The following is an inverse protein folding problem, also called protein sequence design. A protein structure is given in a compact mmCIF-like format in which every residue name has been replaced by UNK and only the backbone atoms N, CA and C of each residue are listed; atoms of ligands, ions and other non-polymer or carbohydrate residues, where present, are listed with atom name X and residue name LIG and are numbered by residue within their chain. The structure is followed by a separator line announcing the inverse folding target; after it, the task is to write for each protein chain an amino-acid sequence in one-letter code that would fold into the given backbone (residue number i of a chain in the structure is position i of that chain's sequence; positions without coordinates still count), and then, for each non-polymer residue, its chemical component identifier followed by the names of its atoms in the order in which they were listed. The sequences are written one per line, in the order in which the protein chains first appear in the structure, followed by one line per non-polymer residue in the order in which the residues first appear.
data_IF_784465329519
#
_entry.id   IF_784465329519
#
_cell.length_a   1.000
_cell.length_b   1.000
_cell.length_c   1.000
_cell.angle_alpha   90.00
_cell.angle_beta   90.00
_cell.angle_gamma   90.00
#
_symmetry.space_group_name_H-M   'P 1'
#
loop_
_entity.id
_entity.type
_entity.pdbx_description
1 polymer ?
#
# COMPACT_ATOMS: atom_id res chain seq x y z
N UNK A 1 -6.14 -76.97 16.94
CA UNK A 1 -5.31 -75.59 17.28
C UNK A 1 -5.23 -74.74 16.61
N UNK A 2 -5.87 -73.86 16.61
CA UNK A 2 -6.15 -72.61 16.17
C UNK A 2 -5.59 -71.55 17.31
N UNK A 3 -4.28 -70.62 16.35
CA UNK A 3 -3.88 -69.77 16.83
C UNK A 3 -4.56 -68.18 16.62
N UNK A 4 -4.86 -67.35 17.49
CA UNK A 4 -5.45 -66.16 17.51
C UNK A 4 -4.00 -65.31 17.29
N UNK A 5 -4.04 -64.63 16.27
CA UNK A 5 -3.06 -63.45 16.70
C UNK A 5 -4.25 -62.32 17.04
N UNK A 6 -3.49 -61.57 17.67
CA UNK A 6 -3.79 -60.26 18.59
C UNK A 6 -2.92 -59.46 17.79
N UNK A 7 -3.69 -58.12 16.99
CA UNK A 7 -3.00 -56.65 15.91
C UNK A 7 -3.50 -56.18 17.33
N UNK A 8 -2.76 -55.22 17.72
CA UNK A 8 -2.41 -54.30 18.82
C UNK A 8 -2.60 -52.81 18.09
N UNK A 9 -3.61 -52.39 17.85
CA UNK A 9 -3.61 -50.67 17.47
C UNK A 9 -3.16 -50.07 18.08
N UNK A 10 -1.96 -49.64 17.60
CA UNK A 10 -1.36 -48.03 18.39
C UNK A 10 -2.17 -46.89 17.59
N UNK A 11 -2.97 -46.40 18.40
CA UNK A 11 -4.11 -45.26 17.96
C UNK A 11 -2.52 -43.99 18.63
N UNK A 12 -2.35 -43.52 17.51
CA UNK A 12 -1.19 -42.35 17.98
C UNK A 12 -2.13 -41.42 17.82
N UNK A 13 -2.74 -40.54 18.80
CA UNK A 13 -2.88 -39.23 19.24
C UNK A 13 -2.53 -38.22 19.03
N UNK A 14 -2.63 -37.78 17.71
CA UNK A 14 -2.13 -36.45 17.14
C UNK A 14 -2.96 -35.41 17.80
N UNK A 15 -2.43 -35.01 19.00
CA UNK A 15 -2.99 -33.60 19.39
C UNK A 15 -2.54 -32.31 18.29
N UNK A 16 -3.41 -31.53 17.96
CA UNK A 16 -2.94 -30.27 16.98
C UNK A 16 -2.42 -29.53 18.10
N UNK A 17 -1.53 -29.32 18.19
CA UNK A 17 -0.70 -27.95 19.21
C UNK A 17 -1.05 -26.91 18.04
N UNK A 18 -2.47 -26.54 18.67
CA UNK A 18 -2.69 -25.12 18.52
C UNK A 18 -1.59 -24.47 19.26
N UNK A 19 -0.77 -23.94 18.13
CA UNK A 19 -0.15 -22.77 17.97
C UNK A 19 -1.06 -21.30 18.73
N UNK A 20 -1.12 -20.88 19.68
CA UNK A 20 -1.84 -19.28 20.04
C UNK A 20 -0.98 -18.66 19.75
N UNK A 21 -1.03 -17.32 18.69
CA UNK A 21 0.10 -16.65 18.62
C UNK A 21 0.05 -15.66 19.73
N UNK A 22 1.06 -16.13 20.39
CA UNK A 22 1.33 -15.23 21.53
C UNK A 22 1.19 -13.15 21.38
N UNK A 23 0.20 -12.96 21.44
CA UNK A 23 -0.05 -11.61 21.91
C UNK A 23 0.94 -10.90 22.48
N UNK A 24 2.28 -10.83 21.59
CA UNK A 24 3.32 -10.52 22.62
C UNK A 24 3.05 -9.12 22.69
N UNK A 25 2.46 -8.34 23.84
CA UNK A 25 2.85 -6.90 23.88
C UNK A 25 4.30 -6.46 23.83
N UNK A 26 5.40 -5.84 22.92
CA UNK A 26 5.83 -5.75 22.84
C UNK A 26 5.94 -4.01 23.60
N UNK A 27 7.12 -4.05 24.13
CA UNK A 27 7.68 -2.81 24.82
C UNK A 27 8.79 -2.19 24.42
N UNK A 28 8.79 -1.22 24.05
CA UNK A 28 9.86 -0.14 23.55
C UNK A 28 11.09 -0.14 25.12
N UNK A 29 12.27 -0.23 24.34
CA UNK A 29 12.90 -0.33 25.90
C UNK A 29 13.89 1.24 25.57
N UNK A 30 14.38 1.12 24.43
CA UNK A 30 15.36 2.72 24.11
C UNK A 30 15.05 3.34 22.52
N UNK A 31 15.69 4.26 22.51
CA UNK A 31 15.84 4.88 21.25
C UNK A 31 17.51 4.86 21.09
N UNK A 32 17.57 5.17 19.47
CA UNK A 32 18.84 5.80 18.78
C UNK A 32 18.31 6.69 17.39
N UNK A 33 19.30 8.08 17.30
CA UNK A 33 18.95 8.98 16.43
C UNK A 33 20.08 9.09 15.58
N UNK A 34 19.64 9.30 14.40
CA UNK A 34 20.45 9.58 12.86
C UNK A 34 20.29 10.54 12.21
N UNK A 35 20.37 11.66 12.47
CA UNK A 35 19.87 12.94 11.56
C UNK A 35 18.23 13.30 11.44
N UNK A 36 17.95 12.39 10.56
CA UNK A 36 16.17 12.49 10.31
C UNK A 36 15.59 11.25 10.46
N UNK A 37 16.20 10.44 10.88
CA UNK A 37 15.83 8.82 11.67
C UNK A 37 15.84 8.54 13.24
N UNK A 38 15.16 8.19 13.54
CA UNK A 38 15.07 7.58 15.30
C UNK A 38 14.46 5.98 15.07
N UNK A 39 15.03 5.36 15.79
CA UNK A 39 15.25 4.24 15.35
C UNK A 39 14.78 3.64 17.29
N UNK A 40 13.45 2.64 17.35
CA UNK A 40 13.23 2.10 18.58
C UNK A 40 13.63 0.68 18.61
N UNK A 41 14.32 0.69 19.82
CA UNK A 41 14.25 -0.74 19.72
C UNK A 41 12.99 -1.19 20.87
N UNK A 42 12.78 -2.38 20.61
CA UNK A 42 11.75 -3.33 21.34
C UNK A 42 12.75 -4.63 22.21
N UNK A 43 12.14 -5.26 22.87
CA UNK A 43 12.86 -6.11 24.09
C UNK A 43 12.78 -7.68 23.32
N UNK A 44 12.18 -8.18 22.53
CA UNK A 44 11.78 -8.82 21.73
C UNK A 44 13.10 -8.84 20.24
N UNK A 45 13.87 -8.09 20.50
CA UNK A 45 15.28 -7.22 19.61
C UNK A 45 14.37 -6.77 18.43
N UNK A 46 12.89 -6.65 18.02
CA UNK A 46 12.81 -5.99 17.02
C UNK A 46 13.07 -4.47 17.42
N UNK A 47 12.23 -3.63 15.65
CA UNK A 47 12.76 -2.43 15.88
C UNK A 47 11.31 -1.77 15.01
N UNK A 48 11.39 -0.53 15.40
CA UNK A 48 10.39 0.74 14.90
C UNK A 48 11.42 2.07 14.38
N UNK A 49 11.40 1.90 13.05
CA UNK A 49 11.94 3.43 12.63
C UNK A 49 11.11 4.25 11.65
N UNK A 50 11.37 5.08 12.34
CA UNK A 50 10.95 6.91 11.84
C UNK A 50 11.81 7.84 11.01
N UNK A 51 11.33 8.20 9.71
CA UNK A 51 12.01 8.96 8.77
C UNK A 51 11.70 9.89 8.93
N UNK A 52 11.22 11.03 9.43
CA UNK A 52 11.02 12.73 9.13
C UNK A 52 11.52 13.13 7.78
N UNK A 53 10.56 12.68 6.38
CA UNK A 53 10.55 12.75 4.80
C UNK A 53 10.34 14.67 4.59
N UNK A 54 9.30 14.61 5.58
CA UNK A 54 8.80 16.22 5.88
C UNK A 54 8.18 16.81 7.14
N UNK A 55 7.71 17.98 7.13
CA UNK A 55 6.95 18.43 8.50
C UNK A 55 5.87 17.76 8.37
N UNK A 56 5.29 17.01 7.23
CA UNK A 56 3.92 16.34 7.51
C UNK A 56 3.87 14.89 6.67
N UNK A 57 5.21 14.33 6.16
CA UNK A 57 5.47 12.71 5.55
C UNK A 57 6.58 12.23 6.70
N UNK A 58 6.55 10.85 7.29
CA UNK A 58 7.15 10.13 7.62
C UNK A 58 7.03 8.69 7.33
N UNK A 59 8.01 7.97 6.90
CA UNK A 59 8.38 6.86 6.74
C UNK A 59 8.37 6.16 8.18
N UNK A 60 7.91 4.99 8.09
CA UNK A 60 7.64 4.00 9.11
C UNK A 60 8.03 2.72 8.35
N UNK A 61 8.98 2.02 9.37
CA UNK A 61 9.13 0.75 8.82
C UNK A 61 9.53 -0.32 10.08
N UNK A 62 8.55 -1.21 10.30
CA UNK A 62 8.36 -2.47 11.67
C UNK A 62 9.35 -2.97 11.02
N UNK A 63 10.10 -3.55 11.64
CA UNK A 63 11.36 -4.62 11.79
C UNK A 63 11.46 -5.83 12.56
N UNK A 64 10.63 -7.08 12.19
CA UNK A 64 10.54 -7.66 13.52
C UNK A 64 11.69 -8.13 14.33
N UNK A 65 12.90 -8.39 13.66
CA UNK A 65 13.88 -9.11 13.86
C UNK A 65 15.05 -7.61 13.94
N UNK A 66 14.55 -6.56 14.24
CA UNK A 66 15.06 -5.68 13.80
C UNK A 66 16.39 -4.96 12.86
N UNK A 67 16.48 -6.02 12.21
CA UNK A 67 17.36 -5.36 10.78
C UNK A 67 16.59 -4.56 9.91
N UNK A 68 17.04 -3.23 10.11
CA UNK A 68 16.77 -2.40 8.98
C UNK A 68 17.79 -1.87 7.36
N UNK A 69 18.10 -2.88 7.13
CA UNK A 69 18.92 -2.97 5.95
C UNK A 69 18.01 -3.47 4.70
N UNK A 70 17.72 -2.28 4.26
CA UNK A 70 16.42 -2.64 3.39
C UNK A 70 17.61 -3.55 1.79
N UNK A 71 16.75 -4.54 1.44
CA UNK A 71 17.47 -5.40 0.39
C UNK A 71 17.22 -5.19 -0.64
N UNK A 72 15.84 -4.88 -1.22
CA UNK A 72 15.73 -4.32 -2.64
C UNK A 72 15.24 -2.19 -2.77
N UNK A 73 16.08 -1.71 -3.32
CA UNK A 73 15.12 -0.35 -3.69
C UNK A 73 13.90 -0.18 -3.94
N UNK A 74 13.11 1.19 -3.56
CA UNK A 74 12.13 1.17 -3.93
C UNK A 74 11.83 1.09 -5.31
N UNK A 75 10.58 1.10 -6.01
CA UNK A 75 10.47 1.44 -7.32
C UNK A 75 9.96 2.46 -7.69
N UNK A 76 8.86 2.55 -6.52
CA UNK A 76 8.16 3.65 -6.42
C UNK A 76 8.33 5.08 -6.37
N UNK A 77 9.43 5.07 -4.87
CA UNK A 77 9.61 6.32 -4.16
C UNK A 77 11.34 7.00 -4.61
N UNK A 78 11.01 8.10 -5.42
CA UNK A 78 12.53 8.41 -5.78
C UNK A 78 12.97 9.39 -4.99
N UNK A 79 12.39 10.34 -3.99
CA UNK A 79 12.74 10.96 -3.15
C UNK A 79 11.94 11.02 -1.75
N UNK A 80 12.86 10.98 -0.71
CA UNK A 80 12.60 11.06 0.90
C UNK A 80 12.71 12.50 1.21
N UNK A 81 13.22 13.32 1.01
CA UNK A 81 13.61 14.67 0.93
C UNK A 81 12.90 15.41 0.81
N UNK A 82 11.53 15.26 1.46
CA UNK A 82 10.63 16.77 0.81
C UNK A 82 11.20 18.16 0.83
N UNK A 83 11.35 18.27 2.21
CA UNK A 83 11.62 19.84 3.07
C UNK A 83 13.16 19.82 3.67
N UNK A 84 13.10 20.31 4.35
CA UNK A 84 14.22 20.64 5.04
C UNK A 84 13.32 20.45 6.50
N UNK A 85 14.07 19.60 7.11
CA UNK A 85 13.64 19.23 8.60
C UNK A 85 14.83 19.60 9.46
N UNK A 86 13.79 20.93 10.20
CA UNK A 86 15.12 21.17 11.32
C UNK A 86 15.80 19.92 12.28
N UNK A 87 15.91 20.24 13.00
CA UNK A 87 16.91 19.25 14.23
C UNK A 87 15.55 18.93 14.99
N UNK A 88 16.11 17.51 14.46
CA UNK A 88 14.88 16.14 15.53
C UNK A 88 14.97 15.90 16.39
N UNK A 89 14.12 16.70 17.76
CA UNK A 89 14.47 16.16 19.59
C UNK A 89 13.47 15.62 19.57
N UNK A 90 13.87 14.12 20.17
CA UNK A 90 13.24 13.12 20.80
C UNK A 90 13.29 13.37 22.27
N UNK A 91 11.57 13.61 22.96
CA UNK A 91 11.29 14.25 23.97
C UNK A 91 10.82 12.51 24.80
N UNK A 92 11.56 12.68 25.52
CA UNK A 92 11.79 11.22 26.11
C UNK A 92 10.78 11.55 27.73
N UNK A 93 9.77 10.77 28.02
CA UNK A 93 8.34 10.71 28.92
C UNK A 93 8.77 9.27 29.97
N UNK A 94 8.34 9.36 30.60
CA UNK A 94 7.86 8.15 31.61
C UNK A 94 7.08 6.95 31.31
N UNK A 95 6.02 7.00 30.22
CA UNK A 95 5.48 6.06 29.58
C UNK A 95 6.13 6.18 27.90
N UNK A 96 6.21 7.21 27.51
CA UNK A 96 6.12 7.44 25.90
C UNK A 96 7.86 8.00 25.41
N UNK A 97 7.73 7.75 24.28
CA UNK A 97 8.62 9.36 23.22
C UNK A 97 7.71 10.02 22.81
N UNK A 98 7.83 11.48 22.49
CA UNK A 98 7.52 12.30 21.68
C UNK A 98 8.35 13.13 20.40
N UNK A 99 7.87 12.97 19.65
CA UNK A 99 8.85 13.36 18.24
C UNK A 99 7.83 14.93 17.69
N UNK A 100 8.08 16.16 17.77
CA UNK A 100 7.68 17.43 17.53
C UNK A 100 7.85 17.83 15.98
N UNK A 101 6.94 18.30 15.14
CA UNK A 101 7.57 18.70 13.80
C UNK A 101 5.88 19.88 13.88
N UNK A 102 6.84 20.92 12.68
CA UNK A 102 5.26 22.03 12.71
C UNK A 102 4.00 21.61 12.68
N UNK A 103 3.63 20.14 12.06
CA UNK A 103 2.74 20.00 11.54
C UNK A 103 2.10 18.59 11.98
N UNK A 104 3.22 17.85 13.06
CA UNK A 104 2.45 16.85 13.64
C UNK A 104 2.83 16.67 14.89
N UNK A 105 2.59 15.54 15.79
CA UNK A 105 3.25 15.15 17.15
C UNK A 105 2.94 13.74 17.04
N UNK A 106 4.12 13.12 16.95
CA UNK A 106 4.34 11.36 16.86
C UNK A 106 4.70 11.59 18.58
N UNK A 107 4.09 10.12 19.07
CA UNK A 107 4.23 9.44 20.12
C UNK A 107 4.43 8.03 19.96
N UNK A 108 5.20 7.28 20.60
CA UNK A 108 5.66 6.02 20.42
C UNK A 108 5.50 5.72 21.82
N UNK A 109 4.62 5.15 22.61
CA UNK A 109 4.07 4.69 23.90
C UNK A 109 5.35 3.34 24.22
N UNK A 110 6.11 3.19 25.13
CA UNK A 110 6.39 2.47 25.40
C UNK A 110 5.93 0.86 25.94
N UNK A 111 4.86 0.75 26.81
CA UNK A 111 4.66 0.12 27.03
C UNK A 111 3.16 -0.16 26.93
N UNK A 112 2.03 -0.90 26.76
CA UNK A 112 2.42 -1.98 24.85
C UNK A 112 3.03 -0.80 23.89
N UNK A 113 3.65 -0.88 23.41
CA UNK A 113 4.59 -0.46 22.45
C UNK A 113 3.40 -0.19 20.86
N UNK A 114 3.42 1.48 20.70
CA UNK A 114 2.01 1.77 19.86
C UNK A 114 2.58 3.10 19.25
N UNK A 115 2.44 3.17 18.18
CA UNK A 115 2.66 4.27 17.31
C UNK A 115 1.34 5.25 17.02
N UNK A 116 1.52 6.48 17.59
CA UNK A 116 0.14 7.54 17.48
C UNK A 116 0.52 9.31 16.65
N UNK A 117 -0.14 9.02 15.80
CA UNK A 117 0.24 10.59 15.42
C UNK A 117 -0.84 11.38 15.67
N UNK A 118 -0.78 12.82 15.58
CA UNK A 118 -1.25 13.61 16.62
C UNK A 118 -1.10 14.61 15.02
N UNK A 119 -2.06 15.59 15.03
CA UNK A 119 -2.04 17.17 14.20
C UNK A 119 -1.08 17.87 15.34
N UNK A 120 -0.88 19.59 15.19
CA UNK A 120 -0.67 20.41 15.97
C UNK A 120 -1.53 21.23 16.56
N UNK A 121 -2.83 20.66 16.49
CA UNK A 121 -3.75 21.01 17.22
C UNK A 121 -4.07 19.87 18.23
N UNK A 122 -3.21 18.42 18.71
CA UNK A 122 -3.79 17.37 19.35
C UNK A 122 -4.81 16.97 19.16
N UNK A 123 -5.39 16.77 17.87
CA UNK A 123 -6.50 15.73 17.29
C UNK A 123 -5.10 14.64 17.11
N UNK A 124 -5.95 13.30 17.29
CA UNK A 124 -5.63 11.57 16.80
C UNK A 124 -6.10 11.95 15.34
N UNK A 125 -4.60 11.70 14.30
CA UNK A 125 -4.80 10.93 12.83
C UNK A 125 -5.11 9.96 12.55
N UNK A 126 -4.06 8.96 13.65
CA UNK A 126 -3.49 7.72 13.62
C UNK A 126 -3.40 7.15 14.68
N UNK A 127 -3.58 6.06 14.51
CA UNK A 127 -2.78 5.25 15.70
C UNK A 127 -2.84 3.99 15.52
N UNK A 128 -2.07 3.11 16.10
CA UNK A 128 -2.04 1.59 16.03
C UNK A 128 -3.09 1.23 16.92
N UNK A 129 -3.43 -0.18 16.47
CA UNK A 129 -4.96 -1.19 17.15
C UNK A 129 -3.78 -1.58 18.40
N UNK A 130 -4.36 -1.09 19.57
CA UNK A 130 -3.92 -1.55 20.62
C UNK A 130 -3.64 -3.07 20.69
N UNK A 131 -2.17 -3.66 21.54
CA UNK A 131 -1.79 -4.94 21.11
C UNK A 131 -2.17 -6.06 20.12
N UNK A 132 -2.24 -5.30 19.27
CA UNK A 132 -1.64 -5.78 17.93
C UNK A 132 -1.38 -5.04 16.67
N UNK A 133 -0.78 -3.70 17.20
CA UNK A 133 -0.16 -2.61 15.90
C UNK A 133 0.32 -3.12 14.58
N UNK A 134 1.30 -4.44 15.14
CA UNK A 134 2.54 -4.74 14.85
C UNK A 134 2.79 -6.07 14.98
N UNK A 135 2.60 -6.79 13.51
CA UNK A 135 2.13 -8.93 13.83
C UNK A 135 2.80 -8.95 12.79
N UNK A 136 3.97 -10.17 13.41
CA UNK A 136 4.78 -10.96 12.16
C UNK A 136 4.19 -12.32 12.08
N UNK A 137 3.63 -13.06 11.39
CA UNK A 137 4.22 -14.85 11.65
C UNK A 137 4.54 -15.10 10.36
N UNK A 138 6.24 -15.80 10.64
CA UNK A 138 6.88 -15.85 9.23
C UNK A 138 7.68 -14.71 8.93
N UNK A 139 7.38 -14.98 7.45
CA UNK A 139 7.54 -13.95 6.36
C UNK A 139 6.61 -12.62 6.57
N UNK A 140 5.28 -13.04 6.73
CA UNK A 140 4.03 -12.43 6.51
C UNK A 140 3.98 -11.49 7.78
N UNK A 141 3.84 -9.91 7.54
CA UNK A 141 3.85 -8.64 8.50
C UNK A 141 2.11 -7.98 8.46
N UNK A 142 1.75 -7.93 9.32
CA UNK A 142 0.48 -7.38 9.28
C UNK A 142 0.42 -6.05 10.40
N UNK A 143 -0.43 -4.76 10.03
CA UNK A 143 -0.09 -3.55 10.62
C UNK A 143 -1.64 -3.45 10.76
N UNK A 144 -1.84 -3.37 11.64
CA UNK A 144 -3.60 -3.51 12.44
C UNK A 144 -3.57 -1.48 13.15
N UNK A 145 -4.56 -0.85 12.75
CA UNK A 145 -4.91 0.31 12.66
C UNK A 145 -6.37 0.68 13.57
N UNK A 146 -6.02 1.48 14.34
CA UNK A 146 -7.52 2.01 14.76
C UNK A 146 -8.75 2.45 13.87
N UNK A 147 -9.77 1.85 13.62
CA UNK A 147 -10.54 2.53 12.82
C UNK A 147 -11.88 3.11 13.29
N UNK A 148 -12.21 4.07 12.62
CA UNK A 148 -13.05 5.42 13.93
C UNK A 148 -13.68 4.86 13.43
N UNK A 149 -15.44 5.45 13.83
CA UNK A 149 -16.92 5.32 13.72
C UNK A 149 -16.95 5.72 12.31
N UNK A 150 -16.64 6.80 11.83
CA UNK A 150 -17.43 7.81 11.09
C UNK A 150 -15.78 7.55 9.90
N UNK A 151 -14.61 6.86 10.20
CA UNK A 151 -13.65 7.17 8.91
C UNK A 151 -13.85 5.99 7.84
N UNK A 152 -13.71 6.55 6.69
CA UNK A 152 -14.00 6.55 5.30
C UNK A 152 -12.75 7.22 4.87
N UNK A 153 -12.28 5.75 3.33
CA UNK A 153 -11.56 5.92 2.98
C UNK A 153 -11.29 5.74 1.84
N UNK A 154 -10.56 6.32 0.57
CA UNK A 154 -10.22 6.51 -1.11
C UNK A 154 -9.19 6.45 -1.29
N UNK A 155 -9.37 5.67 -3.11
CA UNK A 155 -7.67 5.46 -3.32
C UNK A 155 -7.53 3.93 -4.25
N UNK A 156 -6.49 3.29 -3.61
CA UNK A 156 -5.74 1.84 -4.19
C UNK A 156 -5.73 1.78 -5.71
N UNK A 157 -5.92 2.78 -6.59
CA UNK A 157 -6.04 2.90 -8.09
C UNK A 157 -7.46 2.30 -8.53
N UNK A 158 -7.09 1.68 -9.62
CA UNK A 158 -8.61 1.40 -10.40
C UNK A 158 -8.89 -0.37 -9.51
N UNK A 159 -10.04 0.03 -8.70
CA UNK A 159 -10.86 -0.62 -8.47
C UNK A 159 -11.98 -0.55 -8.25
N UNK A 160 -12.82 -1.98 -8.58
CA UNK A 160 -14.43 -1.68 -8.59
C UNK A 160 -14.98 -1.29 -7.32
N UNK A 161 -16.30 -1.58 -7.92
CA UNK A 161 -16.95 -0.84 -6.48
C UNK A 161 -17.87 0.38 -6.13
N UNK A 162 -17.75 0.34 -5.02
CA UNK A 162 -17.95 1.99 -4.37
C UNK A 162 -16.46 2.55 -4.03
N UNK A 163 -16.76 3.99 -4.08
CA UNK A 163 -15.86 4.73 -4.26
C UNK A 163 -15.26 4.86 -2.81
N UNK A 164 -15.98 4.74 -1.40
CA UNK A 164 -15.68 4.62 -0.33
C UNK A 164 -15.29 2.68 -0.23
N UNK A 165 -14.41 2.99 0.58
CA UNK A 165 -13.27 1.55 0.62
C UNK A 165 -14.06 0.80 2.35
N UNK A 166 -14.43 1.62 2.79
CA UNK A 166 -15.06 0.71 4.27
C UNK A 166 -15.57 -0.07 3.74
N UNK A 167 -15.59 -1.08 4.57
CA UNK A 167 -16.17 -2.29 4.79
C UNK A 167 -15.88 -3.41 4.01
N UNK A 168 -14.77 -3.01 3.10
CA UNK A 168 -14.30 -3.93 1.93
C UNK A 168 -12.58 -4.42 2.08
N UNK A 169 -12.32 -5.26 1.23
CA UNK A 169 -11.18 -6.06 1.49
C UNK A 169 -10.50 -5.59 -0.32
N UNK A 170 -9.58 -4.96 -0.22
CA UNK A 170 -8.81 -5.10 -1.47
C UNK A 170 -7.41 -5.60 -1.80
N UNK A 171 -6.64 -6.15 -2.56
CA UNK A 171 -5.60 -6.84 -3.08
C UNK A 171 -4.72 -6.15 -3.93
N UNK A 172 -3.90 -5.72 -4.13
CA UNK A 172 -2.96 -5.65 -4.80
C UNK A 172 -2.14 -6.29 -5.90
N UNK A 173 -2.53 -7.06 -6.68
CA UNK A 173 -1.90 -7.30 -7.57
C UNK A 173 -2.44 -7.18 -9.27
N UNK A 174 -1.91 -6.83 -10.11
CA UNK A 174 -1.99 -6.94 -11.30
C UNK A 174 -2.12 -8.10 -12.41
N UNK A 175 -4.29 -8.00 -12.35
CA UNK A 175 -4.81 -9.13 -12.66
C UNK A 175 -5.18 -8.56 -14.08
N UNK A 176 -5.18 -9.36 -15.49
CA UNK A 176 -6.09 -9.22 -16.33
C UNK A 176 -7.41 -10.24 -16.13
N UNK A 177 -8.50 -9.12 -16.28
CA UNK A 177 -9.90 -9.97 -15.74
C UNK A 177 -11.14 -8.79 -16.10
N UNK A 178 -10.98 -9.21 -17.91
CA UNK A 178 -11.95 -9.25 -19.12
C UNK A 178 -13.41 -9.28 -18.29
N UNK A 179 -14.20 -8.49 -18.95
CA UNK A 179 -15.70 -8.56 -18.57
C UNK A 179 -15.98 -8.37 -17.04
N UNK A 180 -15.04 -7.97 -16.22
CA UNK A 180 -15.16 -8.07 -14.72
C UNK A 180 -16.39 -7.12 -13.67
N UNK A 181 -16.87 -7.88 -12.93
CA UNK A 181 -18.08 -7.49 -12.25
C UNK A 181 -17.38 -6.08 -11.28
N UNK A 182 -18.40 -5.62 -10.91
CA UNK A 182 -18.50 -4.41 -9.64
C UNK A 182 -18.05 -5.44 -8.34
N UNK A 183 -18.12 -6.02 -8.31
CA UNK A 183 -17.11 -6.94 -6.66
C UNK A 183 -15.99 -7.53 -7.04
N UNK A 184 -15.51 -7.77 -8.29
CA UNK A 184 -14.21 -8.58 -8.78
C UNK A 184 -12.89 -7.69 -8.22
N UNK A 185 -11.92 -8.12 -7.60
CA UNK A 185 -10.82 -7.72 -7.02
C UNK A 185 -9.51 -8.90 -7.51
N UNK A 186 -8.64 -9.07 -7.40
CA UNK A 186 -7.65 -7.90 -7.99
C UNK A 186 -8.19 -7.24 -9.89
N UNK A 187 -7.46 -6.47 -10.24
CA UNK A 187 -8.05 -5.84 -11.09
C UNK A 187 -6.45 -5.46 -12.23
N UNK A 188 -6.61 -4.91 -13.02
CA UNK A 188 -5.63 -3.96 -13.63
C UNK A 188 -4.23 -3.28 -13.17
N UNK A 189 -4.92 -2.54 -12.19
CA UNK A 189 -3.61 -1.27 -11.59
C UNK A 189 -3.84 -1.56 -10.16
N UNK A 190 -2.83 -1.53 -9.56
CA UNK A 190 -3.01 -2.09 -8.22
C UNK A 190 -1.98 -0.02 -7.78
N UNK A 191 -2.13 0.35 -7.43
CA UNK A 191 -2.00 1.58 -6.44
C UNK A 191 -1.73 1.32 -5.03
N UNK A 192 -0.53 1.30 -4.16
CA UNK A 192 -1.12 0.61 -2.86
C UNK A 192 -1.18 2.19 -1.99
N UNK A 193 -2.09 2.59 -1.71
CA UNK A 193 -2.14 4.45 -1.38
C UNK A 193 -3.49 4.52 -1.35
N UNK A 194 -4.16 4.99 -0.31
CA UNK A 194 -5.44 5.11 0.11
C UNK A 194 -5.08 6.64 0.80
N UNK A 195 -6.28 7.57 0.81
CA UNK A 195 -6.79 8.40 1.93
C UNK A 195 -7.50 8.39 2.85
N UNK A 196 -7.64 8.60 3.92
CA UNK A 196 -8.64 9.15 4.81
C UNK A 196 -9.24 10.23 5.02
N UNK A 197 -10.82 10.87 5.50
CA UNK A 197 -11.11 11.97 5.68
C UNK A 197 -10.98 12.28 6.72
N UNK A 198 -9.87 11.62 7.35
CA UNK A 198 -9.30 11.88 8.60
C UNK A 198 -7.84 12.87 8.59
N UNK A 199 -7.72 13.27 6.85
CA UNK A 199 -6.49 14.08 6.47
C UNK A 199 -5.02 13.18 6.37
N UNK A 200 -5.21 12.11 6.96
CA UNK A 200 -4.03 11.69 6.13
C UNK A 200 -4.03 10.66 5.00
N UNK A 201 -2.99 9.90 4.16
CA UNK A 201 -3.30 9.38 3.43
C UNK A 201 -2.11 8.23 3.82
N UNK A 202 -2.22 6.73 3.70
CA UNK A 202 -0.87 6.18 3.95
C UNK A 202 -0.41 4.96 2.14
N UNK A 203 0.81 5.14 2.30
CA UNK A 203 1.43 4.66 1.45
C UNK A 203 2.33 3.52 1.37
N UNK A 204 1.35 2.07 1.58
CA UNK A 204 2.20 0.83 1.67
C UNK A 204 3.72 0.76 0.64
N UNK A 205 4.85 0.68 0.37
CA UNK A 205 6.19 0.64 -0.17
C UNK A 205 6.38 -0.49 -0.02
N UNK A 206 5.69 -1.86 -0.80
CA UNK A 206 6.15 -3.28 -0.49
C UNK A 206 5.43 -3.84 -2.15
N UNK A 207 6.48 -4.18 -2.80
CA UNK A 207 5.94 -4.96 -4.05
C UNK A 207 5.70 -6.19 -4.35
N UNK A 208 4.96 -7.27 -3.09
CA UNK A 208 4.68 -8.25 -3.00
C UNK A 208 2.90 -8.64 -2.99
N UNK A 209 2.13 -9.08 -3.50
CA UNK A 209 0.69 -9.52 -3.47
C UNK A 209 0.24 -8.87 -2.13
N UNK A 210 0.30 -7.63 -1.56
CA UNK A 210 -0.55 -6.87 -0.58
C UNK A 210 -1.92 -7.02 -0.35
N UNK A 211 -2.33 -6.93 0.65
CA UNK A 211 -4.12 -6.94 0.86
C UNK A 211 -4.11 -5.81 2.00
N UNK A 212 -5.13 -4.57 1.58
CA UNK A 212 -5.59 -3.80 2.54
C UNK A 212 -7.23 -4.31 3.07
N UNK A 213 -7.51 -4.51 4.36
CA UNK A 213 -9.27 -4.74 4.56
C UNK A 213 -9.28 -3.73 5.65
N UNK A 214 -10.29 -3.01 4.80
CA UNK A 214 -10.86 -1.76 5.43
C UNK A 214 -12.30 -1.96 6.64
N UNK A 215 -11.86 -2.97 7.57
CA UNK A 215 -12.88 -3.10 8.34
C UNK A 215 -13.45 -4.25 8.41
N UNK A 216 -13.48 -5.27 7.64
CA UNK A 216 -13.98 -6.76 7.03
C UNK A 216 -13.73 -7.52 8.12
N UNK A 217 -12.73 -7.46 8.91
CA UNK A 217 -12.24 -8.51 10.02
C UNK A 217 -12.86 -7.78 11.40
N UNK A 218 -12.88 -6.69 11.73
CA UNK A 218 -13.66 -6.10 13.45
C UNK A 218 -13.93 -4.28 12.59
N UNK A 219 -14.89 -4.06 13.46
CA UNK A 219 -15.45 -2.69 13.22
C UNK A 219 -14.22 -1.34 14.11
N UNK A 220 -13.46 -2.20 14.90
CA UNK A 220 -12.49 -1.33 15.44
C UNK A 220 -10.95 -1.16 15.20
N UNK A 221 -10.51 -2.02 13.89
CA UNK A 221 -9.26 -1.68 13.07
C UNK A 221 -9.83 -2.03 11.73
N UNK A 222 -8.99 -1.16 10.89
CA UNK A 222 -8.32 -1.78 9.58
C UNK A 222 -6.71 -2.10 9.59
N UNK A 223 -6.66 -2.73 8.43
CA UNK A 223 -5.48 -3.72 8.51
C UNK A 223 -4.20 -3.60 6.76
N UNK A 224 -3.36 -3.62 6.74
CA UNK A 224 -2.38 -3.76 5.91
C UNK A 224 -1.79 -4.92 6.08
N UNK A 225 -1.33 -5.62 4.66
CA UNK A 225 -0.42 -6.80 5.20
C UNK A 225 0.37 -7.43 3.92
N UNK A 226 1.63 -7.52 4.25
CA UNK A 226 2.47 -7.84 3.05
C UNK A 226 2.80 -9.51 3.24
N UNK A 227 2.85 -10.46 2.29
CA UNK A 227 3.53 -11.86 2.73
C UNK A 227 4.38 -12.33 2.87
N UNK A 228 5.68 -11.18 2.06
CA UNK A 228 7.07 -11.21 2.55
C UNK A 228 7.38 -10.03 2.19
N UNK A 229 8.88 -9.30 2.00
CA UNK A 229 9.33 -8.15 2.28
C UNK A 229 9.15 -7.27 3.40
N UNK A 230 9.76 -5.95 3.02
CA UNK A 230 9.29 -5.01 4.26
C UNK A 230 8.75 -4.64 4.95
N UNK A 231 8.46 -4.07 5.66
CA UNK A 231 7.09 -4.06 6.04
C UNK A 231 7.14 -1.84 6.25
N UNK A 232 7.25 -1.16 5.14
CA UNK A 232 7.61 0.12 4.88
C UNK A 232 6.73 0.79 4.60
N UNK A 233 6.06 1.60 5.09
CA UNK A 233 5.03 2.37 4.69
C UNK A 233 5.02 4.23 5.00
N UNK A 234 4.34 5.14 4.66
CA UNK A 234 4.62 6.21 4.51
C UNK A 234 3.25 6.99 5.04
N UNK A 235 3.13 7.42 6.56
CA UNK A 235 2.27 8.35 6.36
C UNK A 235 2.37 9.45 6.09
N UNK A 236 1.20 10.18 5.74
CA UNK A 236 1.30 11.54 4.96
C UNK A 236 0.13 12.26 4.87
N UNK A 237 0.49 13.30 6.01
CA UNK A 237 -0.77 14.26 6.56
C UNK A 237 -0.63 15.78 5.37
N UNK A 238 -2.26 16.35 5.34
CA UNK A 238 -2.25 16.98 4.79
C UNK A 238 -3.47 17.95 4.95
N UNK A 239 -4.05 18.97 4.80
CA UNK A 239 -5.04 20.15 5.30
C UNK A 239 -6.39 19.62 4.61
N UNK A 240 -6.27 19.18 3.48
CA UNK A 240 -7.10 18.66 2.33
C UNK A 240 -6.49 17.23 1.16
N UNK A 241 -7.36 16.51 0.72
CA UNK A 241 -6.83 15.66 -0.30
C UNK A 241 -6.27 16.31 -1.44
N UNK A 242 -5.43 17.04 -1.72
CA UNK A 242 -4.66 17.90 -2.36
C UNK A 242 -3.59 18.03 -2.43
N UNK A 243 -3.60 18.64 -1.15
CA UNK A 243 -2.16 18.39 -0.09
C UNK A 243 -1.31 16.61 0.14
N UNK A 244 -2.35 16.48 0.36
CA UNK A 244 -2.13 14.91 0.53
C UNK A 244 -1.26 14.23 -0.47
N UNK A 245 -2.03 14.34 -2.22
CA UNK A 245 -1.88 13.52 -3.25
C UNK A 245 -0.60 14.32 -3.71
N UNK A 246 -0.12 15.95 -3.49
CA UNK A 246 1.06 16.78 -3.60
C UNK A 246 2.19 16.21 -2.75
N UNK A 247 2.32 15.23 -1.56
CA UNK A 247 2.94 15.04 -0.65
C UNK A 247 3.70 13.69 -1.35
N UNK A 248 2.22 12.99 -2.00
CA UNK A 248 2.54 11.57 -2.41
C UNK A 248 3.22 11.37 -3.82
N UNK A 249 2.74 12.43 -4.22
CA UNK A 249 3.81 12.93 -5.77
C UNK A 249 4.97 13.15 -5.59
N UNK A 250 5.29 14.33 -4.40
CA UNK A 250 6.14 14.55 -3.96
C UNK A 250 7.48 13.19 -3.87
N UNK A 251 6.98 12.23 -3.27
CA UNK A 251 7.27 10.71 -2.99
C UNK A 251 7.82 10.19 -4.02
N UNK A 252 6.65 9.99 -5.33
CA UNK A 252 6.69 9.42 -6.19
C UNK A 252 7.20 9.66 -7.26
N UNK A 253 7.16 10.72 -7.38
CA UNK A 253 7.08 11.65 -8.91
C UNK A 253 6.02 12.41 -9.47
N UNK A 254 6.41 13.33 -10.73
CA UNK A 254 5.18 13.89 -11.14
C UNK A 254 5.15 12.81 -13.00
N UNK A 255 3.85 12.60 -12.97
CA UNK A 255 3.84 12.63 -14.58
C UNK A 255 4.17 13.39 -15.51
N UNK A 256 4.70 13.13 -16.64
CA UNK A 256 5.29 13.73 -17.68
C UNK A 256 4.02 14.38 -18.43
N UNK A 257 4.25 15.94 -18.42
CA UNK A 257 2.70 16.20 -19.04
C UNK A 257 2.63 16.35 -20.46
N UNK A 258 1.55 15.31 -21.05
CA UNK A 258 1.44 15.19 -22.18
C UNK A 258 0.82 16.34 -22.93
N UNK A 259 1.47 16.11 -24.41
CA UNK A 259 1.42 17.31 -25.04
C UNK A 259 -0.27 17.40 -25.80
N UNK A 260 -0.75 18.76 -26.12
CA UNK A 260 -2.14 18.89 -26.30
C UNK A 260 -3.08 18.24 -27.06
N UNK A 261 -2.34 17.16 -27.85
CA UNK A 261 -3.11 16.54 -28.77
C UNK A 261 -3.42 15.20 -28.24
N UNK A 262 -2.31 14.66 -27.17
CA UNK A 262 -2.64 13.53 -26.30
C UNK A 262 -4.01 13.47 -25.19
N UNK A 263 -4.84 14.77 -25.21
CA UNK A 263 -5.85 15.15 -25.04
C UNK A 263 -7.12 15.47 -25.21
N UNK A 264 -6.79 15.04 -26.55
CA UNK A 264 -7.84 14.96 -27.82
C UNK A 264 -8.90 13.97 -27.50
N UNK A 265 -9.54 14.14 -28.58
CA UNK A 265 -10.71 12.90 -29.40
C UNK A 265 -9.44 11.93 -29.42
N UNK A 266 -9.95 10.32 -28.68
CA UNK A 266 -9.03 9.73 -29.41
C UNK A 266 -10.06 8.01 -29.95
N UNK A 267 -9.95 7.56 -30.92
CA UNK A 267 -10.40 6.40 -31.46
C UNK A 267 -9.92 4.91 -31.36
N UNK A 268 -10.27 4.15 -30.92
CA UNK A 268 -10.11 2.88 -30.28
C UNK A 268 -10.99 1.90 -30.93
N UNK A 269 -10.93 0.63 -31.43
CA UNK A 269 -11.68 -0.37 -31.54
C UNK A 269 -10.82 -1.60 -31.72
N UNK A 270 -11.57 -2.63 -30.86
CA UNK A 270 -11.67 -4.09 -30.85
C UNK A 270 -11.10 -4.57 -32.02
N UNK A 271 -9.82 -5.76 -32.17
CA UNK A 271 -9.66 -5.69 -33.69
C UNK A 271 -9.55 -4.76 -34.65
N UNK A 272 -9.25 -3.61 -34.80
CA UNK A 272 -8.30 -2.76 -35.70
C UNK A 272 -7.34 -3.30 -36.65
N UNK A 273 -7.44 -4.27 -37.55
CA UNK A 273 -6.46 -5.21 -37.87
C UNK A 273 -5.65 -4.58 -39.44
N UNK A 274 -5.97 -3.86 -39.84
CA UNK A 274 -5.32 -3.03 -40.93
C UNK A 274 -4.91 -1.82 -41.36
N UNK A 275 -3.97 -1.60 -42.16
CA UNK A 275 -3.52 -0.02 -42.18
C UNK A 275 -4.33 0.15 -42.93
N UNK A 276 -4.94 -0.15 -44.07
CA UNK A 276 -5.85 0.21 -44.86
C UNK A 276 -7.22 0.91 -43.88
N UNK A 277 -7.51 -0.27 -43.13
CA UNK A 277 -8.82 0.41 -42.28
C UNK A 277 -8.32 1.33 -41.17
N UNK A 278 -7.16 1.55 -40.99
CA UNK A 278 -7.01 2.69 -39.93
C UNK A 278 -6.60 3.64 -40.94
N UNK A 279 -6.23 3.87 -41.96
CA UNK A 279 -6.33 5.00 -43.06
C UNK A 279 -7.98 5.31 -43.52
N UNK A 280 -8.55 4.26 -43.78
CA UNK A 280 -10.15 4.94 -44.02
C UNK A 280 -10.91 5.59 -42.90
N UNK A 281 -10.51 5.02 -41.50
CA UNK A 281 -11.21 5.42 -40.35
C UNK A 281 -10.52 7.24 -40.37
N UNK A 282 -9.32 7.36 -40.21
CA UNK A 282 -8.68 8.63 -39.90
C UNK A 282 -9.10 9.85 -41.02
N UNK A 283 -9.06 9.13 -42.48
CA UNK A 283 -9.67 10.00 -43.60
C UNK A 283 -11.12 10.59 -43.42
N UNK A 284 -11.97 9.46 -42.88
CA UNK A 284 -13.53 9.10 -42.51
C UNK A 284 -13.67 10.05 -41.70
N UNK A 285 -12.74 10.98 -40.22
CA UNK A 285 -12.95 11.66 -39.83
C UNK A 285 -11.88 13.54 -39.82
N UNK A 286 -11.18 13.12 -41.26
CA UNK A 286 -11.34 14.56 -41.87
C UNK A 286 -12.53 14.90 -42.57
N UNK A 287 -12.77 14.00 -43.78
CA UNK A 287 -13.69 13.97 -44.46
C UNK A 287 -15.25 14.84 -44.03
N UNK A 288 -15.51 14.54 -42.80
CA UNK A 288 -16.84 14.44 -42.32
C UNK A 288 -16.35 15.74 -41.31
N UNK A 289 -15.06 16.27 -41.45
CA UNK A 289 -15.26 17.55 -40.25
C UNK A 289 -15.20 17.09 -38.53
N UNK A 290 -15.00 15.70 -38.48
CA UNK A 290 -15.14 15.35 -36.85
C UNK A 290 -13.31 15.55 -36.21
N UNK A 291 -13.44 16.09 -35.28
CA UNK A 291 -12.00 16.27 -34.64
C UNK A 291 -11.73 14.56 -34.25
N UNK A 292 -10.25 14.45 -34.08
CA UNK A 292 -10.00 12.99 -33.71
C UNK A 292 -8.47 13.27 -34.10
N UNK A 293 -7.88 12.93 -32.59
CA UNK A 293 -6.01 13.38 -32.57
C UNK A 293 -5.29 12.01 -32.78
N UNK A 294 -6.16 10.96 -32.20
CA UNK A 294 -5.19 9.38 -32.16
C UNK A 294 -6.42 8.21 -32.29
N UNK A 295 -5.69 7.45 -32.90
CA UNK A 295 -6.01 6.30 -33.55
C UNK A 295 -5.27 5.08 -32.53
N UNK A 296 -6.17 4.82 -31.45
CA UNK A 296 -5.31 3.73 -31.16
C UNK A 296 -5.53 1.85 -32.03
N UNK A 297 -4.43 1.60 -32.75
CA UNK A 297 -4.35 0.28 -33.11
C UNK A 297 -4.57 -1.12 -31.22
N UNK A 298 -5.60 -1.63 -31.71
CA UNK A 298 -5.46 -2.72 -30.90
C UNK A 298 -5.09 -3.99 -30.95
N UNK A 299 -4.89 -4.86 -30.03
CA UNK A 299 -4.24 -6.19 -30.43
C UNK A 299 -4.43 -7.06 -31.33
N UNK A 300 -5.34 -6.44 -33.02
CA UNK A 300 -5.44 -6.89 -33.70
C UNK A 300 -4.32 -6.58 -34.83
N UNK A 301 -2.88 -5.51 -34.46
CA UNK A 301 -1.79 -5.49 -34.84
C UNK A 301 -0.99 -6.72 -34.86
N UNK A 302 -0.84 -7.17 -33.73
CA UNK A 302 0.04 -8.24 -33.69
C UNK A 302 0.10 -9.55 -34.25
N UNK A 303 0.90 -9.86 -34.45
CA UNK A 303 1.27 -11.37 -34.68
C UNK A 303 1.17 -12.76 -33.90
N UNK A 304 0.18 -13.29 -33.55
CA UNK A 304 0.25 -13.98 -32.65
C UNK A 304 0.05 -13.71 -31.51
N UNK A 305 -0.61 -12.58 -31.20
CA UNK A 305 -0.67 -11.71 -29.75
C UNK A 305 0.54 -11.22 -29.10
N UNK A 306 1.70 -11.52 -29.60
CA UNK A 306 2.92 -10.96 -29.71
C UNK A 306 3.34 -9.49 -29.76
N UNK A 307 3.59 -8.76 -28.52
CA UNK A 307 4.02 -7.41 -28.66
C UNK A 307 5.19 -7.15 -29.70
N UNK A 308 5.41 -6.19 -30.29
CA UNK A 308 6.54 -5.70 -30.96
C UNK A 308 6.66 -6.63 -32.64
N UNK A 309 5.69 -7.34 -32.92
CA UNK A 309 5.77 -7.91 -34.04
C UNK A 309 4.42 -7.66 -34.98
N UNK A 310 4.88 -6.97 -36.24
CA UNK A 310 3.24 -6.28 -36.61
C UNK A 310 3.11 -7.87 -37.26
N UNK A 311 1.58 -7.58 -37.65
CA UNK A 311 0.97 -8.94 -38.34
C UNK A 311 1.00 -8.52 -39.59
N UNK A 312 1.82 -9.99 -40.17
CA UNK A 312 2.18 -9.43 -41.99
C UNK A 312 1.12 -9.61 -42.89
N UNK A 313 0.87 -8.46 -44.17
CA UNK A 313 0.24 -8.52 -44.80
C UNK A 313 -1.33 -7.50 -44.10
N UNK A 314 -1.49 -6.96 -43.28
CA UNK A 314 -2.23 -6.22 -42.53
C UNK A 314 -1.20 -5.31 -42.28
N UNK A 315 -0.22 -4.66 -41.70
CA UNK A 315 0.97 -3.79 -41.65
C UNK A 315 2.16 -4.26 -42.49
#
# INVERSE_FOLDING_TARGET
MIRYRLWVWVLCLIFPTWVWAENTTRTCTSFTQQGRQVTFHLADSAALQLQLCSSSVVKIWFSPDGQLQRRNASFAVINEELEEVGTIHVDEQAACYEIFTPKLRIRVNKSPMSLQIFDKYQKLLFSDYADKGHVSEGTKKVEYKVLRRAEHFFGLGEKAGKMDRRGESYKMWNSDKPCYSVVEDPLYKSIPFFMSNYRYGIFLDNTYKTEFKFGTESRDYYSFEAPNGEMIYYFIFGKDYKEIISQYVGLTGKPIMPPKWALGFAQCRGLLTSEKLSREIAEGYRKRRIPCDIIYQDIGWTEYLQDFEWRKGNY
#
